data_IF_233302961598
#
_entry.id   IF_233302961598
#
_cell.length_a   1.000
_cell.length_b   1.000
_cell.length_c   1.000
_cell.angle_alpha   90.00
_cell.angle_beta   90.00
_cell.angle_gamma   90.00
#
_symmetry.space_group_name_H-M   'P 1'
#
loop_
_entity.id
_entity.type
_entity.pdbx_description
1 polymer ?
#
# COMPACT_ATOMS: atom_id res chain seq x y z
N UNK A 1 18.96 -29.59 4.78
CA UNK A 1 18.00 -29.05 5.25
C UNK A 1 17.29 -29.31 6.07
N UNK A 2 16.58 -28.35 7.11
CA UNK A 2 15.59 -28.52 8.02
C UNK A 2 14.42 -27.81 7.80
N UNK A 3 13.47 -29.26 8.02
CA UNK A 3 11.84 -29.09 7.43
C UNK A 3 11.24 -28.66 8.70
N UNK A 4 10.54 -27.56 8.56
CA UNK A 4 9.15 -27.60 9.64
C UNK A 4 8.34 -28.57 9.41
N UNK A 5 7.99 -30.04 10.38
CA UNK A 5 7.57 -31.07 10.12
C UNK A 5 7.29 -31.31 11.75
N UNK A 6 6.56 -32.21 11.99
CA UNK A 6 5.77 -33.04 13.46
C UNK A 6 6.64 -33.15 13.91
N UNK A 7 8.21 -33.61 13.44
CA UNK A 7 9.27 -34.48 14.33
C UNK A 7 9.97 -32.96 14.85
N UNK A 8 10.21 -32.44 13.95
CA UNK A 8 10.93 -30.61 14.32
C UNK A 8 10.29 -30.05 15.68
N UNK A 9 8.56 -30.68 15.31
CA UNK A 9 7.93 -29.83 16.75
C UNK A 9 7.90 -30.66 17.86
N UNK A 10 8.77 -32.02 17.44
CA UNK A 10 8.21 -33.06 18.68
C UNK A 10 9.26 -33.04 19.43
N UNK A 11 10.37 -32.50 18.84
CA UNK A 11 12.32 -32.49 19.55
C UNK A 11 12.31 -31.44 20.22
N UNK A 12 11.22 -30.12 19.65
CA UNK A 12 11.41 -28.97 20.28
C UNK A 12 10.89 -28.38 21.63
N UNK A 13 11.94 -28.74 22.64
CA UNK A 13 11.56 -28.40 24.06
C UNK A 13 10.75 -27.27 24.52
N UNK A 14 10.31 -26.35 23.97
CA UNK A 14 8.97 -25.57 24.33
C UNK A 14 7.78 -26.44 23.87
N UNK A 15 7.70 -27.11 23.67
CA UNK A 15 6.66 -27.80 23.08
C UNK A 15 6.06 -29.14 23.57
N UNK A 16 7.37 -29.66 24.32
CA UNK A 16 7.61 -30.58 25.02
C UNK A 16 6.48 -30.96 26.57
N UNK A 17 6.50 -29.34 27.38
CA UNK A 17 5.57 -29.60 28.02
C UNK A 17 4.15 -30.30 27.93
N UNK A 18 4.33 -31.19 27.65
CA UNK A 18 2.94 -32.29 27.47
C UNK A 18 1.98 -32.03 28.60
N UNK A 19 1.06 -31.42 27.86
CA UNK A 19 -0.29 -31.14 28.77
C UNK A 19 -0.92 -32.21 29.03
N UNK A 20 -0.50 -33.18 30.64
CA UNK A 20 -0.68 -33.80 31.20
C UNK A 20 -1.87 -34.62 30.41
N UNK A 21 -1.16 -36.06 30.28
CA UNK A 21 -2.56 -36.73 29.60
C UNK A 21 -3.04 -36.89 28.28
N UNK A 22 -1.96 -36.37 27.48
CA UNK A 22 -2.71 -36.22 25.81
C UNK A 22 -1.56 -37.06 25.36
N UNK A 23 -2.12 -37.64 24.00
CA UNK A 23 -1.08 -38.32 23.12
C UNK A 23 -0.55 -36.93 21.93
N UNK A 24 0.65 -37.42 21.46
CA UNK A 24 1.43 -35.96 20.73
C UNK A 24 0.45 -35.73 19.51
N UNK A 25 0.01 -36.82 18.52
CA UNK A 25 -1.23 -35.88 17.65
C UNK A 25 -1.99 -35.54 18.30
N UNK A 26 -2.70 -36.05 19.96
CA UNK A 26 -3.97 -35.08 20.12
C UNK A 26 -3.35 -33.57 20.40
N UNK A 27 -2.04 -33.35 21.38
CA UNK A 27 -1.44 -32.28 21.55
C UNK A 27 -1.55 -30.84 20.14
N UNK A 28 -1.10 -31.99 18.81
CA UNK A 28 -0.97 -31.08 18.10
C UNK A 28 -2.21 -30.04 17.35
N UNK A 29 -3.09 -30.78 17.76
CA UNK A 29 -4.54 -30.00 17.36
C UNK A 29 -4.62 -29.26 18.62
N UNK A 30 -4.39 -29.17 19.70
CA UNK A 30 -4.46 -28.14 20.27
C UNK A 30 -3.75 -27.10 20.40
N UNK A 31 -2.33 -27.16 19.84
CA UNK A 31 -1.59 -25.82 19.20
C UNK A 31 -2.18 -25.05 18.40
N UNK A 32 -2.43 -23.35 19.10
CA UNK A 32 -2.90 -22.77 18.26
C UNK A 32 -1.37 -21.67 18.35
N UNK A 33 -0.61 -21.78 18.62
CA UNK A 33 0.64 -20.69 18.83
C UNK A 33 1.55 -21.54 18.30
N UNK A 34 2.78 -21.45 17.24
CA UNK A 34 3.69 -22.18 17.03
C UNK A 34 5.33 -21.42 16.52
N UNK A 35 5.80 -21.35 17.92
CA UNK A 35 7.26 -20.83 17.65
C UNK A 35 8.32 -21.54 16.78
N UNK A 36 9.01 -21.44 15.46
CA UNK A 36 10.05 -21.73 15.37
C UNK A 36 11.06 -20.80 14.65
N UNK A 37 11.21 -19.69 14.85
CA UNK A 37 12.33 -18.32 14.49
C UNK A 37 13.49 -18.67 14.84
N UNK A 38 14.35 -18.57 14.19
CA UNK A 38 16.04 -18.93 14.40
C UNK A 38 16.21 -20.22 13.77
N UNK A 39 15.78 -21.09 12.87
CA UNK A 39 16.16 -22.39 13.53
C UNK A 39 16.62 -23.08 11.96
N UNK A 40 16.57 -22.54 11.54
CA UNK A 40 17.48 -22.51 10.09
C UNK A 40 16.58 -23.25 9.00
N UNK A 41 15.13 -23.15 9.31
CA UNK A 41 14.16 -23.86 8.48
C UNK A 41 14.01 -23.26 6.63
N UNK A 42 14.49 -24.84 6.08
CA UNK A 42 14.53 -23.88 4.72
C UNK A 42 13.24 -24.20 3.68
N UNK A 43 12.31 -25.51 4.44
CA UNK A 43 11.07 -25.06 3.92
C UNK A 43 10.16 -26.08 5.32
N UNK A 44 8.42 -25.47 4.63
CA UNK A 44 7.55 -25.71 5.36
C UNK A 44 7.11 -27.82 5.05
N UNK A 45 7.01 -28.67 6.17
CA UNK A 45 6.65 -29.41 5.88
C UNK A 45 4.79 -29.63 5.93
N UNK A 46 4.52 -31.21 6.05
CA UNK A 46 3.45 -31.23 6.34
C UNK A 46 3.24 -31.32 8.07
N UNK A 47 2.08 -30.15 8.38
CA UNK A 47 1.50 -29.88 9.62
C UNK A 47 0.55 -29.76 9.81
N UNK A 48 -0.61 -30.38 8.66
CA UNK A 48 -1.85 -30.71 8.49
C UNK A 48 -3.15 -31.12 9.62
N UNK A 49 -2.00 -31.53 10.97
CA UNK A 49 -2.50 -32.04 12.64
C UNK A 49 -2.92 -30.92 13.02
N UNK A 50 -1.96 -29.24 12.76
CA UNK A 50 -2.49 -28.56 13.67
C UNK A 50 -3.62 -27.76 13.34
N UNK A 51 -4.28 -28.19 12.60
CA UNK A 51 -5.70 -27.34 12.57
C UNK A 51 -6.15 -26.14 13.07
N UNK A 52 -5.64 -25.61 14.23
CA UNK A 52 -6.27 -24.92 15.52
C UNK A 52 -5.08 -24.02 15.08
N UNK A 53 -4.21 -23.61 14.70
CA UNK A 53 -2.97 -22.98 14.29
C UNK A 53 -4.01 -21.41 13.83
N UNK A 54 -3.64 -20.32 14.91
CA UNK A 54 -3.65 -19.29 15.07
C UNK A 54 -2.73 -18.10 14.52
N UNK A 55 -1.58 -18.49 15.05
CA UNK A 55 -0.48 -17.58 14.69
C UNK A 55 0.69 -18.39 14.66
N UNK A 56 1.43 -18.09 13.66
CA UNK A 56 2.92 -18.87 13.12
C UNK A 56 3.83 -18.12 12.81
N UNK A 57 5.13 -18.59 13.63
CA UNK A 57 6.70 -17.73 13.59
C UNK A 57 7.51 -18.28 13.09
N UNK A 58 7.65 -17.79 11.89
CA UNK A 58 9.10 -18.38 11.33
C UNK A 58 10.11 -17.60 10.68
N UNK A 59 10.04 -16.09 11.68
CA UNK A 59 10.88 -15.26 11.41
C UNK A 59 12.19 -15.43 11.47
N UNK A 60 13.15 -15.40 10.72
CA UNK A 60 15.29 -15.50 11.09
C UNK A 60 15.04 -17.10 10.16
N UNK A 61 14.76 -17.49 9.47
CA UNK A 61 14.92 -18.82 9.04
C UNK A 61 15.55 -18.84 7.66
N UNK A 62 15.52 -19.53 6.73
CA UNK A 62 16.26 -20.07 5.17
C UNK A 62 14.91 -20.02 4.01
N UNK A 63 13.86 -20.02 4.52
CA UNK A 63 12.50 -20.47 4.06
C UNK A 63 12.67 -19.56 2.40
N UNK A 64 12.40 -20.21 1.43
CA UNK A 64 12.39 -19.75 -0.32
C UNK A 64 10.98 -19.59 -0.76
N UNK A 65 10.44 -20.81 -0.57
CA UNK A 65 8.82 -20.84 -0.92
C UNK A 65 8.01 -21.19 0.15
N UNK A 66 6.56 -20.70 0.02
CA UNK A 66 5.52 -20.42 0.94
C UNK A 66 4.83 -21.79 0.22
N UNK A 67 4.72 -22.60 1.31
CA UNK A 67 3.97 -23.76 0.42
C UNK A 67 3.83 -24.64 1.87
N UNK A 68 2.88 -25.76 2.06
CA UNK A 68 1.92 -26.24 2.98
C UNK A 68 1.03 -25.80 3.80
N UNK A 69 0.40 -24.72 3.37
CA UNK A 69 -0.21 -23.57 4.83
C UNK A 69 -1.67 -24.42 4.48
N UNK A 70 -1.99 -25.18 3.53
CA UNK A 70 -3.42 -25.04 2.92
C UNK A 70 -4.31 -25.33 4.40
N UNK A 71 -3.86 -26.22 4.57
CA UNK A 71 -4.87 -26.26 6.57
C UNK A 71 -5.01 -25.77 7.47
N UNK A 72 -3.81 -24.20 7.42
CA UNK A 72 -4.12 -23.36 8.01
C UNK A 72 -4.96 -22.21 8.09
N UNK A 73 -6.47 -22.73 7.78
CA UNK A 73 -7.44 -21.91 7.40
C UNK A 73 -7.84 -21.02 8.49
N UNK A 74 -7.05 -21.27 9.98
CA UNK A 74 -7.91 -20.19 11.20
C UNK A 74 -6.49 -19.33 11.42
N UNK A 75 -5.42 -19.71 10.41
CA UNK A 75 -4.28 -18.54 11.08
C UNK A 75 -4.66 -17.21 10.43
N UNK A 76 -4.28 -16.23 11.63
CA UNK A 76 -4.61 -14.75 12.07
C UNK A 76 -3.24 -13.84 11.94
N UNK A 77 -2.36 -14.46 12.11
CA UNK A 77 -1.07 -14.02 12.64
C UNK A 77 0.04 -14.82 11.40
N UNK A 78 0.58 -14.46 10.68
CA UNK A 78 1.68 -15.04 9.89
C UNK A 78 3.15 -14.46 9.89
N UNK A 79 4.43 -14.61 10.69
CA UNK A 79 5.62 -13.79 10.66
C UNK A 79 6.69 -14.56 10.02
N UNK A 80 7.15 -14.70 8.83
CA UNK A 80 8.31 -14.50 7.58
C UNK A 80 9.30 -13.79 7.61
N UNK A 81 9.54 -12.94 8.51
CA UNK A 81 10.72 -11.33 8.12
C UNK A 81 12.19 -12.79 8.01
N UNK A 82 12.86 -11.76 7.22
CA UNK A 82 14.00 -12.72 6.88
C UNK A 82 14.65 -13.94 6.67
N UNK A 83 13.32 -13.64 5.67
CA UNK A 83 13.60 -15.37 5.20
C UNK A 83 14.55 -15.04 3.28
N UNK A 84 14.50 -16.03 2.68
CA UNK A 84 14.50 -15.72 1.31
C UNK A 84 13.45 -15.89 0.40
N UNK A 85 11.95 -15.86 0.39
CA UNK A 85 11.22 -16.11 -0.36
C UNK A 85 11.04 -14.96 -0.84
N UNK A 86 10.94 -15.38 -2.50
CA UNK A 86 10.79 -14.41 -3.87
C UNK A 86 9.68 -14.10 -4.34
N UNK A 87 8.51 -15.26 -3.55
CA UNK A 87 7.38 -15.10 -4.30
C UNK A 87 5.92 -15.29 -3.80
N UNK A 88 4.94 -14.79 -3.37
CA UNK A 88 4.02 -14.97 -2.27
C UNK A 88 3.13 -15.82 -3.22
N UNK A 89 2.79 -17.06 -2.33
CA UNK A 89 1.99 -18.09 -3.37
C UNK A 89 1.43 -19.43 -2.03
N UNK A 90 0.45 -19.62 -2.19
CA UNK A 90 0.21 -21.13 -1.86
C UNK A 90 -0.22 -20.28 -0.10
N UNK A 91 -1.15 -19.08 -0.28
CA UNK A 91 -1.74 -18.54 0.84
C UNK A 91 -3.81 -18.23 0.59
N UNK A 92 -4.42 -18.91 -0.08
CA UNK A 92 -5.28 -18.25 -0.52
C UNK A 92 -6.14 -19.48 0.41
N UNK A 93 -5.87 -20.03 0.96
CA UNK A 93 -6.45 -20.99 2.05
C UNK A 93 -7.12 -20.13 3.24
N UNK A 94 -5.84 -19.24 3.46
CA UNK A 94 -5.45 -17.95 5.09
C UNK A 94 -6.43 -16.84 5.07
N UNK A 95 -7.83 -17.19 4.96
CA UNK A 95 -8.96 -16.37 4.39
C UNK A 95 -9.30 -15.70 6.01
N UNK A 96 -8.78 -16.20 7.06
CA UNK A 96 -8.91 -15.24 8.15
C UNK A 96 -7.25 -14.63 8.20
N UNK A 97 -6.73 -14.50 7.88
CA UNK A 97 -4.93 -13.78 8.05
C UNK A 97 -5.44 -12.46 7.76
N UNK A 98 -4.67 -11.70 9.08
CA UNK A 98 -5.19 -10.50 9.06
C UNK A 98 -3.65 -9.60 9.48
N UNK A 99 -2.66 -10.26 9.95
CA UNK A 99 -1.14 -9.87 9.69
C UNK A 99 -0.34 -10.64 8.87
N UNK A 100 0.21 -10.36 8.06
CA UNK A 100 1.58 -10.90 7.47
C UNK A 100 2.37 -10.21 7.27
N UNK A 101 3.68 -10.51 8.14
CA UNK A 101 4.84 -9.74 7.98
C UNK A 101 6.08 -10.76 7.24
N UNK A 102 6.30 -9.93 5.91
CA UNK A 102 7.61 -10.67 4.60
C UNK A 102 8.21 -9.87 4.75
N UNK A 103 8.58 -8.50 5.86
CA UNK A 103 10.14 -7.73 5.96
C UNK A 103 11.48 -8.41 5.44
N UNK A 104 12.27 -8.57 4.93
CA UNK A 104 13.62 -9.07 4.92
C UNK A 104 13.71 -10.20 3.99
N UNK A 105 13.05 -10.22 2.74
CA UNK A 105 12.94 -11.03 1.89
C UNK A 105 13.18 -10.84 0.70
N UNK A 106 12.52 -11.32 -0.08
CA UNK A 106 13.37 -10.93 -2.02
C UNK A 106 12.53 -10.74 -2.61
N UNK A 107 11.11 -9.86 -2.23
CA UNK A 107 9.61 -10.47 -2.70
C UNK A 107 9.97 -8.94 -3.76
N UNK A 108 9.53 -9.44 -5.10
CA UNK A 108 10.21 -8.19 -6.21
C UNK A 108 8.60 -7.78 -6.55
N UNK A 109 7.47 -8.61 -6.33
CA UNK A 109 6.27 -8.10 -6.67
C UNK A 109 5.15 -8.99 -5.95
N UNK A 110 4.47 -7.79 -5.27
CA UNK A 110 3.14 -8.39 -4.53
C UNK A 110 2.14 -8.78 -4.90
N UNK A 111 1.65 -10.05 -5.10
CA UNK A 111 1.07 -11.08 -5.50
C UNK A 111 0.29 -11.92 -4.61
N UNK A 112 -0.72 -12.67 -5.31
CA UNK A 112 -1.41 -13.97 -4.38
C UNK A 112 -1.82 -13.77 -3.36
N UNK A 113 -2.41 -12.29 -3.04
CA UNK A 113 -2.64 -11.98 -1.61
C UNK A 113 -4.50 -11.76 -2.38
N UNK A 114 -5.16 -12.31 -3.55
CA UNK A 114 -6.68 -11.49 -4.02
C UNK A 114 -7.64 -12.51 -3.02
N UNK A 115 -7.52 -13.42 -2.47
CA UNK A 115 -8.38 -14.19 -1.30
C UNK A 115 -8.00 -13.80 0.14
N UNK A 116 -7.47 -12.70 0.24
CA UNK A 116 -6.68 -12.38 1.89
C UNK A 116 -7.88 -11.26 2.16
N UNK A 117 -9.40 -11.31 1.78
CA UNK A 117 -9.94 -10.48 2.10
C UNK A 117 -10.16 -9.62 3.69
N UNK A 118 -9.44 -10.76 4.66
CA UNK A 118 -9.28 -10.00 6.35
C UNK A 118 -8.22 -9.54 6.30
N UNK A 119 -7.20 -9.08 5.39
CA UNK A 119 -6.04 -8.47 6.02
C UNK A 119 -6.19 -7.12 5.86
N UNK A 120 -5.15 -7.19 7.44
CA UNK A 120 -5.43 -5.56 7.87
C UNK A 120 -4.14 -5.35 7.65
N UNK A 121 -2.72 -5.88 8.07
CA UNK A 121 -1.13 -5.41 8.09
C UNK A 121 -0.34 -6.08 7.34
N UNK A 122 0.30 -5.50 6.58
CA UNK A 122 1.03 -6.15 5.47
C UNK A 122 2.59 -5.23 5.53
N UNK A 123 3.21 -5.91 5.87
CA UNK A 123 4.62 -5.33 6.13
C UNK A 123 5.96 -6.26 5.35
N UNK A 124 6.44 -5.51 4.63
CA UNK A 124 7.27 -5.63 3.31
C UNK A 124 8.71 -4.79 3.28
N UNK A 125 9.01 -4.42 4.35
CA UNK A 125 9.66 -3.69 4.61
C UNK A 125 11.45 -4.01 4.35
N UNK A 126 12.33 -3.69 3.57
CA UNK A 126 13.44 -4.43 3.25
C UNK A 126 13.80 -5.46 2.70
N UNK A 127 12.86 -5.07 1.63
CA UNK A 127 13.57 -6.45 0.23
C UNK A 127 14.93 -6.36 0.26
N UNK A 128 15.54 -7.54 -0.31
CA UNK A 128 16.77 -7.67 -0.51
C UNK A 128 17.00 -7.48 -2.11
N UNK A 129 16.44 -6.52 -2.88
CA UNK A 129 16.27 -6.50 -4.21
C UNK A 129 17.84 -5.94 -4.86
N UNK A 130 17.44 -6.73 -6.17
CA UNK A 130 18.85 -6.94 -6.75
C UNK A 130 19.33 -5.23 -7.30
N UNK A 131 20.10 -4.62 -7.41
CA UNK A 131 20.25 -3.17 -7.46
C UNK A 131 19.54 -2.92 -8.46
N UNK A 132 18.35 -1.73 -8.89
CA UNK A 132 17.77 -1.14 -9.50
C UNK A 132 16.60 -1.39 -9.99
N UNK A 133 16.16 -3.00 -9.35
CA UNK A 133 15.12 -2.98 -8.84
C UNK A 133 13.76 -2.50 -7.69
N UNK A 134 13.04 -2.21 -7.79
CA UNK A 134 11.71 -1.72 -6.86
C UNK A 134 10.93 -2.72 -6.70
N UNK A 135 10.23 -2.70 -5.96
CA UNK A 135 9.06 -3.60 -5.24
C UNK A 135 8.27 -2.97 -5.73
N UNK A 136 7.05 -4.19 -6.71
CA UNK A 136 5.78 -3.53 -7.45
C UNK A 136 4.59 -4.36 -6.83
N UNK A 137 3.54 -3.58 -7.19
CA UNK A 137 2.28 -4.48 -6.73
C UNK A 137 1.63 -5.00 -7.49
N UNK A 138 0.94 -5.89 -7.75
CA UNK A 138 -0.29 -6.70 -8.69
C UNK A 138 -1.58 -5.62 -8.58
N UNK A 139 -1.78 -5.31 -9.63
CA UNK A 139 -3.64 -4.43 -9.40
C UNK A 139 -4.72 -5.61 -8.81
N UNK A 140 -4.39 -6.37 -9.11
CA UNK A 140 -5.39 -7.45 -8.61
C UNK A 140 -5.61 -7.47 -7.27
N UNK A 141 -4.26 -7.52 -6.35
CA UNK A 141 -3.78 -7.75 -5.55
C UNK A 141 -4.48 -6.49 -4.72
N UNK A 142 -4.03 -5.26 -5.19
CA UNK A 142 -4.48 -4.03 -4.33
C UNK A 142 -5.87 -3.91 -4.34
N UNK A 143 -6.53 -4.16 -5.78
CA UNK A 143 -8.11 -4.30 -5.67
C UNK A 143 -8.16 -4.60 -4.70
N UNK A 144 -8.32 -6.30 -4.19
CA UNK A 144 -8.60 -7.06 -3.31
C UNK A 144 -8.20 -6.73 -1.76
N UNK A 145 -7.30 -5.87 -1.91
CA UNK A 145 -6.74 -5.31 -0.42
C UNK A 145 -7.69 -4.04 -0.16
N UNK A 146 -7.88 -3.54 -0.75
CA UNK A 146 -8.54 -1.92 -1.20
C UNK A 146 -9.19 -1.78 0.39
N UNK A 147 -10.40 -2.61 0.87
CA UNK A 147 -11.27 -2.27 1.75
C UNK A 147 -11.10 -3.19 2.74
N UNK A 148 -9.79 -3.88 2.79
CA UNK A 148 -9.35 -4.27 4.18
C UNK A 148 -7.78 -4.07 4.99
N UNK A 149 -7.40 -3.38 4.06
CA UNK A 149 -5.81 -2.75 4.11
C UNK A 149 -5.85 -1.55 4.98
N UNK A 150 -5.64 -1.79 6.52
CA UNK A 150 -4.97 -0.59 7.40
C UNK A 150 -3.48 -0.21 7.56
N UNK A 151 -2.94 -0.93 7.64
CA UNK A 151 -1.43 -0.97 8.15
C UNK A 151 -0.52 -1.61 6.70
N UNK A 152 0.02 -0.34 5.94
CA UNK A 152 0.97 -0.64 5.48
C UNK A 152 2.52 -0.34 4.76
N UNK A 153 3.36 -0.92 5.18
CA UNK A 153 4.68 -0.76 5.71
C UNK A 153 5.36 -1.64 4.47
N UNK A 154 6.20 -0.57 3.75
CA UNK A 154 6.84 -1.02 2.57
C UNK A 154 8.06 -0.19 2.14
N UNK A 155 8.91 -0.01 3.68
CA UNK A 155 9.88 1.06 4.28
C UNK A 155 11.11 0.08 2.95
N UNK A 156 11.94 1.28 2.18
CA UNK A 156 13.29 0.61 1.80
C UNK A 156 13.15 -0.26 1.12
N UNK A 157 12.39 0.03 -0.30
CA UNK A 157 12.04 -0.80 -1.26
C UNK A 157 12.32 0.08 -2.63
N UNK A 158 13.46 1.12 -2.61
CA UNK A 158 13.38 1.32 -4.01
C UNK A 158 12.26 2.04 -4.80
N UNK A 159 10.96 2.34 -3.95
CA UNK A 159 9.84 2.37 -4.82
C UNK A 159 9.58 4.28 -5.18
N UNK A 160 9.25 4.69 -6.23
CA UNK A 160 9.79 5.92 -6.93
C UNK A 160 8.20 6.29 -7.56
N UNK A 161 7.31 5.71 -7.16
CA UNK A 161 5.75 5.79 -7.55
C UNK A 161 4.36 5.10 -6.59
N UNK A 162 3.21 5.85 -6.40
CA UNK A 162 2.70 5.06 -5.24
C UNK A 162 1.10 5.55 -5.85
N UNK A 163 0.88 5.69 -7.35
CA UNK A 163 -0.12 6.00 -7.81
C UNK A 163 -1.57 4.75 -7.52
N UNK A 164 -0.72 3.67 -7.98
CA UNK A 164 -1.05 2.45 -7.85
C UNK A 164 -2.11 2.13 -6.23
N UNK A 165 -1.32 2.44 -5.44
CA UNK A 165 -1.95 2.38 -4.03
C UNK A 165 -2.94 3.28 -3.69
N UNK A 166 -3.45 4.27 -4.34
CA UNK A 166 -4.57 5.19 -4.33
C UNK A 166 -6.02 4.41 -4.32
N UNK A 167 -5.98 3.33 -4.21
CA UNK A 167 -7.22 2.08 -4.40
C UNK A 167 -7.18 1.19 -2.62
N UNK A 168 -6.29 1.57 -1.74
CA UNK A 168 -5.90 1.22 -0.24
C UNK A 168 -6.73 2.46 0.67
N UNK A 169 -8.32 2.50 0.46
CA UNK A 169 -8.79 3.67 1.79
C UNK A 169 -8.65 3.66 3.09
N UNK A 170 -8.89 2.57 3.07
CA UNK A 170 -8.92 2.39 4.72
C UNK A 170 -7.53 2.24 5.08
N UNK A 171 -6.14 2.86 4.83
CA UNK A 171 -5.20 2.67 5.44
C UNK A 171 -5.22 3.68 6.31
N UNK A 172 -4.92 3.39 7.49
CA UNK A 172 -4.81 4.37 8.63
C UNK A 172 -3.11 4.90 8.88
N UNK A 173 -2.27 3.52 8.68
CA UNK A 173 -0.55 3.75 9.07
C UNK A 173 -0.05 3.35 7.56
N UNK A 174 0.69 4.36 7.33
CA UNK A 174 1.51 4.11 5.56
C UNK A 174 3.11 4.93 6.56
N UNK A 175 3.92 3.40 5.65
CA UNK A 175 5.40 3.85 5.68
C UNK A 175 5.80 3.39 4.71
N UNK A 176 6.94 4.71 4.40
CA UNK A 176 7.48 4.41 3.21
C UNK A 176 8.31 4.90 3.12
N UNK A 177 9.30 4.87 4.37
CA UNK A 177 10.41 5.54 4.84
C UNK A 177 11.65 4.90 3.86
N UNK A 178 13.01 5.84 3.37
CA UNK A 178 14.05 5.08 2.82
C UNK A 178 13.67 4.53 0.80
N UNK A 179 12.66 5.16 0.31
CA UNK A 179 12.54 4.99 -0.44
C UNK A 179 12.82 5.94 -1.94
N UNK A 180 12.49 6.03 -3.15
CA UNK A 180 12.91 7.13 -3.66
C UNK A 180 11.64 7.68 -4.66
N UNK A 181 10.63 8.20 -3.46
CA UNK A 181 9.62 9.10 -4.07
C UNK A 181 9.93 10.56 -4.22
N UNK A 182 9.62 10.82 -5.23
CA UNK A 182 9.91 12.44 -5.43
C UNK A 182 8.95 13.59 -6.24
N UNK A 183 7.88 13.39 -6.65
CA UNK A 183 7.09 13.64 -7.30
C UNK A 183 6.29 13.97 -6.44
N UNK A 184 6.40 15.34 -5.71
CA UNK A 184 4.90 15.82 -5.02
C UNK A 184 3.80 15.89 -5.50
N UNK A 185 2.96 15.93 -6.76
CA UNK A 185 2.01 16.39 -7.03
C UNK A 185 1.29 14.83 -6.61
N UNK A 186 1.67 13.89 -7.49
CA UNK A 186 1.41 12.04 -7.16
C UNK A 186 1.63 11.78 -6.08
N UNK A 187 1.61 12.39 -4.68
CA UNK A 187 2.07 12.28 -3.38
C UNK A 187 0.68 12.93 -2.96
N UNK A 188 0.34 13.99 -3.45
CA UNK A 188 -1.01 15.16 -3.00
C UNK A 188 -1.76 14.59 -3.76
N UNK A 189 -2.17 13.83 -4.68
CA UNK A 189 -3.14 13.50 -5.33
C UNK A 189 -3.52 12.34 -5.07
N UNK A 190 -2.33 11.42 -4.29
CA UNK A 190 -2.64 9.56 -3.79
C UNK A 190 -3.57 9.89 -2.35
N UNK A 191 -2.84 10.91 -1.43
CA UNK A 191 -2.94 10.88 -0.08
C UNK A 191 -3.68 11.63 -0.11
N UNK A 192 -4.57 12.53 -0.40
CA UNK A 192 -5.50 13.22 -0.67
C UNK A 192 -7.22 12.14 -0.68
N UNK A 193 -6.69 11.17 -0.98
CA UNK A 193 -7.78 9.55 -1.30
C UNK A 193 -7.54 8.85 -0.04
N UNK A 194 -6.74 8.97 1.20
CA UNK A 194 -7.27 8.36 2.23
C UNK A 194 -7.49 8.97 3.47
N UNK A 195 -9.11 9.03 3.19
CA UNK A 195 -9.41 9.80 4.54
C UNK A 195 -9.43 9.91 6.11
N UNK A 196 -8.97 8.08 6.40
CA UNK A 196 -8.65 7.48 7.35
C UNK A 196 -7.23 7.61 7.80
N UNK A 197 -5.85 7.82 6.74
CA UNK A 197 -5.09 7.91 7.55
C UNK A 197 -4.15 9.01 8.61
N UNK A 198 -3.83 8.10 9.76
CA UNK A 198 -3.93 9.26 10.91
C UNK A 198 -2.02 8.88 11.00
N UNK A 199 -1.50 7.86 10.30
CA UNK A 199 0.21 8.21 10.41
C UNK A 199 1.31 8.19 9.40
N UNK A 200 1.92 8.69 8.76
CA UNK A 200 2.64 8.51 7.95
C UNK A 200 4.00 8.95 7.94
N UNK A 201 4.87 8.18 7.59
CA UNK A 201 6.44 8.13 7.44
C UNK A 201 6.82 7.97 6.18
N UNK A 202 7.48 8.79 5.50
CA UNK A 202 8.14 9.06 4.19
C UNK A 202 9.77 9.96 4.31
N UNK A 203 10.32 9.61 5.84
CA UNK A 203 11.67 9.79 5.88
C UNK A 203 12.61 9.37 5.37
N UNK A 204 13.69 10.04 4.19
CA UNK A 204 14.63 9.23 3.87
C UNK A 204 14.55 9.69 2.06
N UNK A 205 13.12 10.02 2.03
CA UNK A 205 12.87 9.92 0.76
C UNK A 205 13.25 11.14 -0.40
N UNK A 206 13.83 11.52 -1.31
CA UNK A 206 14.09 12.64 -1.89
C UNK A 206 12.95 13.90 -2.16
N UNK A 207 11.47 13.51 -1.66
CA UNK A 207 10.76 14.59 -1.50
C UNK A 207 10.50 15.38 -0.09
N UNK A 208 11.34 14.71 1.02
CA UNK A 208 11.54 15.24 2.17
C UNK A 208 12.39 16.44 2.59
N UNK A 209 13.38 16.65 1.32
CA UNK A 209 14.52 17.92 0.64
C UNK A 209 13.25 18.70 -0.06
N UNK A 210 12.02 18.43 -0.39
CA UNK A 210 11.40 19.97 -1.23
C UNK A 210 11.21 20.76 0.40
N UNK A 211 11.01 22.21 -0.05
CA UNK A 211 10.67 23.37 1.00
C UNK A 211 9.24 22.99 0.91
N UNK A 212 8.66 23.09 1.89
CA UNK A 212 7.40 22.84 2.39
C UNK A 212 6.38 21.74 1.96
N UNK A 213 7.19 20.60 1.84
CA UNK A 213 6.93 19.28 1.52
C UNK A 213 6.01 18.98 2.78
N UNK A 214 6.41 19.28 4.18
CA UNK A 214 5.55 18.83 5.14
C UNK A 214 4.15 19.82 5.39
N UNK A 215 4.49 21.01 5.12
CA UNK A 215 3.40 21.70 4.94
C UNK A 215 2.12 21.56 4.28
N UNK A 216 2.64 21.07 3.17
CA UNK A 216 1.90 20.34 1.84
C UNK A 216 1.12 19.35 2.16
N UNK A 217 1.39 18.45 3.06
CA UNK A 217 1.02 17.19 3.33
C UNK A 217 -0.01 17.33 4.28
N UNK A 218 0.57 17.74 5.67
CA UNK A 218 -0.05 18.19 6.36
C UNK A 218 -1.71 19.01 5.98
N UNK A 219 -1.65 19.76 4.92
CA UNK A 219 -3.16 20.39 4.49
C UNK A 219 -3.67 19.50 3.63
N UNK A 220 -3.36 18.54 3.21
CA UNK A 220 -3.64 17.29 1.73
C UNK A 220 -4.03 16.75 2.88
N UNK A 221 -3.55 16.22 3.91
CA UNK A 221 -4.28 14.67 4.46
C UNK A 221 -4.91 15.20 5.90
N UNK A 222 -6.22 15.49 6.32
CA UNK A 222 -6.79 15.92 6.75
C UNK A 222 -7.22 15.60 8.13
N UNK A 223 -6.83 14.19 8.19
CA UNK A 223 -6.49 12.73 9.40
C UNK A 223 -5.36 12.57 9.76
N UNK A 224 -4.53 13.65 8.86
CA UNK A 224 -2.80 13.06 9.41
C UNK A 224 -2.72 13.56 10.92
N UNK A 225 -2.03 12.44 12.14
CA UNK A 225 -1.69 13.24 13.22
C UNK A 225 -0.26 13.22 13.05
N UNK A 226 0.46 12.39 12.91
CA UNK A 226 2.01 11.87 12.70
C UNK A 226 2.62 12.00 11.63
N UNK A 227 3.47 12.41 11.14
CA UNK A 227 4.21 12.75 9.83
C UNK A 227 5.93 12.58 9.81
N UNK A 228 6.30 11.64 9.66
CA UNK A 228 7.66 11.58 9.95
C UNK A 228 8.12 11.68 11.28
N UNK A 229 7.63 10.80 11.96
CA UNK A 229 7.87 10.25 13.36
C UNK A 229 7.91 12.01 14.58
N UNK A 230 7.34 13.27 13.77
CA UNK A 230 6.28 14.16 14.13
C UNK A 230 5.04 14.29 14.37
N UNK A 231 4.69 14.74 15.73
CA UNK A 231 3.57 15.22 16.07
C UNK A 231 2.91 16.34 14.91
N UNK A 232 1.54 15.90 14.58
CA UNK A 232 1.19 17.50 14.17
C UNK A 232 0.16 18.19 14.87
N UNK A 233 0.41 19.37 15.65
CA UNK A 233 -0.36 20.34 16.35
C UNK A 233 -1.65 20.87 15.28
N UNK A 234 -2.84 20.51 15.79
CA UNK A 234 -3.94 20.99 14.75
C UNK A 234 -4.44 22.50 15.26
N UNK A 235 -3.78 23.44 15.64
CA UNK A 235 -3.69 24.83 15.50
C UNK A 235 -2.59 25.44 14.14
N UNK A 236 -1.50 24.46 14.12
CA UNK A 236 -0.35 24.84 12.68
C UNK A 236 -1.48 24.05 12.00
N UNK A 237 -1.77 23.14 11.47
CA UNK A 237 -2.44 22.89 10.33
C UNK A 237 -4.03 23.46 9.92
N UNK A 238 -4.57 24.06 10.75
CA UNK A 238 -5.68 25.66 10.58
C UNK A 238 -4.76 26.57 9.75
N UNK A 239 -3.39 26.98 10.79
CA UNK A 239 -3.10 27.75 10.13
C UNK A 239 -3.03 28.11 8.51
N UNK A 240 -2.10 26.72 8.17
CA UNK A 240 -1.42 26.41 7.03
C UNK A 240 -2.75 26.51 5.94
N UNK A 241 -3.88 25.71 6.08
CA UNK A 241 -4.87 25.84 5.87
C UNK A 241 -5.57 27.37 5.28
N UNK A 242 -5.88 28.02 6.42
CA UNK A 242 -6.18 29.15 5.93
C UNK A 242 -5.44 30.54 5.57
N UNK A 243 -3.57 30.16 5.22
CA UNK A 243 -2.97 30.73 4.68
C UNK A 243 -2.62 30.14 3.18
N UNK A 244 -2.88 29.29 3.16
CA UNK A 244 -3.32 28.21 1.66
C UNK A 244 -4.39 28.83 1.11
N UNK A 245 -5.31 29.03 1.09
CA UNK A 245 -6.71 29.77 0.92
C UNK A 245 -7.00 31.35 0.69
N UNK A 246 -5.77 31.96 1.80
CA UNK A 246 -5.80 33.26 1.43
C UNK A 246 -4.80 33.46 0.41
N UNK A 247 -3.75 32.83 0.06
CA UNK A 247 -3.00 33.08 -0.89
C UNK A 247 -3.53 32.89 -2.15
N UNK A 248 -4.05 31.84 -2.46
CA UNK A 248 -5.24 31.12 -3.54
C UNK A 248 -6.13 32.35 -4.01
N UNK A 249 -6.89 33.14 -2.65
CA UNK A 249 -7.70 34.14 -3.46
C UNK A 249 -7.29 35.39 -3.82
N UNK A 250 -5.82 35.76 -3.18
CA UNK A 250 -4.81 37.18 -4.01
C UNK A 250 -4.35 36.07 -4.97
N UNK A 251 -4.21 35.33 -5.57
CA UNK A 251 -4.00 35.27 -6.85
C UNK A 251 -4.43 35.02 -7.89
N UNK A 252 -6.17 34.75 -7.19
CA UNK A 252 -7.38 34.81 -7.62
C UNK A 252 -7.57 36.40 -8.21
N UNK A 253 -7.59 37.17 -7.33
CA UNK A 253 -7.65 38.40 -7.52
C UNK A 253 -6.83 39.77 -8.58
N UNK A 254 -5.81 38.42 -8.73
CA UNK A 254 -4.50 39.28 -9.34
C UNK A 254 -4.96 39.08 -10.58
N UNK A 255 -5.30 37.74 -11.28
CA UNK A 255 -5.33 37.09 -12.37
C UNK A 255 -6.74 37.79 -12.81
N UNK A 256 -7.47 38.37 -12.46
CA UNK A 256 -9.00 38.82 -12.52
C UNK A 256 -8.51 40.65 -12.87
N UNK A 257 -8.03 41.00 -11.95
CA UNK A 257 -7.78 42.43 -12.65
C UNK A 257 -6.91 42.66 -13.74
N UNK A 258 -5.84 41.79 -14.07
CA UNK A 258 -5.20 41.43 -15.36
C UNK A 258 -6.03 40.96 -17.16
N UNK A 259 -7.29 40.43 -16.09
CA UNK A 259 -8.40 40.41 -17.63
C UNK A 259 -9.51 41.20 -17.30
N UNK A 260 -8.91 41.97 -16.61
CA UNK A 260 -9.87 43.70 -16.89
C UNK A 260 -9.26 44.80 -17.42
N UNK A 261 -8.01 44.74 -18.17
CA UNK A 261 -7.48 45.58 -18.78
C UNK A 261 -8.41 46.14 -19.97
N UNK A 262 -9.01 47.34 -20.12
CA UNK A 262 -8.94 47.41 -21.84
C UNK A 262 -8.49 47.78 -22.38
N UNK A 263 -8.19 46.90 -23.19
CA UNK A 263 -6.70 47.14 -24.54
C UNK A 263 -7.44 48.60 -25.32
N UNK A 264 -6.72 49.98 -24.91
CA UNK A 264 -7.18 50.83 -26.03
C UNK A 264 -7.36 50.93 -27.07
N UNK A 265 -8.67 50.52 -27.41
CA UNK A 265 -8.35 50.45 -29.02
C UNK A 265 -7.60 51.67 -29.76
N UNK A 266 -6.62 51.46 -30.40
CA UNK A 266 -6.55 52.35 -31.32
C UNK A 266 -7.36 51.95 -32.82
N UNK A 267 -8.16 53.11 -32.74
CA UNK A 267 -8.98 52.69 -34.12
C UNK A 267 -7.93 53.14 -35.20
N UNK A 268 -8.20 51.68 -36.30
CA UNK A 268 -7.66 51.95 -37.74
C UNK A 268 -8.82 51.70 -38.27
N UNK A 269 -9.39 52.96 -38.99
CA UNK A 269 -10.32 52.69 -39.93
C UNK A 269 -9.83 52.03 -41.06
N UNK A 270 -10.56 51.44 -41.59
CA UNK A 270 -10.32 50.89 -43.21
C UNK A 270 -11.60 50.74 -43.36
N UNK A 271 -12.74 51.23 -44.31
CA UNK A 271 -13.70 51.25 -45.12
C UNK A 271 -13.55 50.48 -46.07
N UNK A 272 -14.96 49.66 -45.85
CA UNK A 272 -15.55 49.16 -46.60
C UNK A 272 -15.57 47.76 -47.21
N UNK A 273 -16.13 46.29 -47.39
CA UNK A 273 -17.08 46.06 -47.86
C UNK A 273 -18.14 45.18 -47.24
N UNK A 274 -18.77 45.05 -47.42
CA UNK A 274 -20.56 44.41 -47.49
C UNK A 274 -20.27 42.96 -48.02
N UNK A 275 -20.56 42.11 -47.26
CA UNK A 275 -20.92 40.91 -47.97
C UNK A 275 -21.68 39.71 -46.20
N UNK A 276 -22.40 39.42 -45.74
CA UNK A 276 -23.51 39.06 -46.20
C UNK A 276 -23.91 37.38 -45.76
N UNK A 277 -24.66 37.27 -45.27
CA UNK A 277 -25.91 36.12 -44.69
C UNK A 277 -25.19 34.77 -44.38
N UNK A 278 -25.89 34.73 -42.71
CA UNK A 278 -26.49 33.23 -42.28
C UNK A 278 -25.64 31.95 -41.81
N UNK A 279 -26.70 32.49 -40.40
CA UNK A 279 -26.89 31.38 -39.95
C UNK A 279 -26.93 29.91 -40.15
N UNK A 280 -26.66 28.90 -39.19
CA UNK A 280 -27.50 27.70 -38.62
C UNK A 280 -26.55 26.81 -37.58
N UNK A 281 -27.40 26.79 -36.37
CA UNK A 281 -27.26 25.88 -35.47
C UNK A 281 -27.16 24.17 -36.46
N UNK A 282 -26.89 23.02 -35.64
CA UNK A 282 -27.49 22.47 -35.10
C UNK A 282 -26.45 21.14 -34.30
N UNK A 283 -26.52 20.76 -33.19
CA UNK A 283 -26.06 19.37 -32.40
C UNK A 283 -26.52 18.02 -33.07
N UNK A 284 -26.23 16.90 -33.58
CA UNK A 284 -26.54 15.83 -32.73
C UNK A 284 -25.54 15.01 -32.63
N UNK A 285 -25.42 13.80 -31.70
CA UNK A 285 -25.19 12.72 -30.96
C UNK A 285 -25.80 11.63 -31.81
N UNK A 286 -24.99 10.60 -31.50
CA UNK A 286 -25.03 9.10 -31.61
C UNK A 286 -26.12 7.97 -31.77
N UNK A 287 -25.33 6.89 -31.91
CA UNK A 287 -26.06 5.49 -32.70
C UNK A 287 -26.36 4.61 -33.84
N UNK A 288 -25.43 3.31 -33.80
CA UNK A 288 -25.69 2.40 -34.36
C UNK A 288 -25.68 2.17 -35.92
N UNK A 289 -24.60 1.20 -35.71
CA UNK A 289 -24.91 -0.15 -36.26
C UNK A 289 -25.23 -0.81 -38.14
N UNK A 290 -24.38 -1.31 -38.22
CA UNK A 290 -24.36 -2.70 -39.11
C UNK A 290 -23.13 -2.26 -40.63
N UNK A 291 -22.93 -2.92 -40.83
CA UNK A 291 -22.56 -4.12 -41.83
C UNK A 291 -22.07 -3.00 -43.49
N UNK A 292 -21.41 -3.58 -44.21
CA UNK A 292 -21.01 -3.83 -45.29
C UNK A 292 -19.99 -4.78 -45.36
N UNK A 293 -20.25 -5.78 -46.26
CA UNK A 293 -19.37 -7.08 -46.91
C UNK A 293 -18.31 -6.91 -47.81
N UNK A 294 -17.07 -7.04 -47.45
CA UNK A 294 -16.65 -7.85 -48.35
C UNK A 294 -15.08 -8.14 -47.92
#
# INVERSE_FOLDING_TARGET
MVHLNVDLIAKSRNHLKKKMGLSFPEYLKTLTHLHFSGKNIEDIGDLSMCRNLTVLYLYDNQITHICNLGFASNLTHLYMQNNKIANIQSLSNLQRLSKLYLGGNRILVVEGLEKLNELKELHLENQKLTPGEKLLFDPRTLLSLAESLCVLNINNNNIDDVRDLAVLKELQHFSAADNKLHNMQDLEDVFSLWPQLLRMDLSGNPVCKRPKYRDCLITVCKSLEVLDGKEINELTRQFLINWKASKEAKKKKNNTHMMSEPSLGKSFNFAGYQLSYFIHFVVWSCFHGQVCIY
#
